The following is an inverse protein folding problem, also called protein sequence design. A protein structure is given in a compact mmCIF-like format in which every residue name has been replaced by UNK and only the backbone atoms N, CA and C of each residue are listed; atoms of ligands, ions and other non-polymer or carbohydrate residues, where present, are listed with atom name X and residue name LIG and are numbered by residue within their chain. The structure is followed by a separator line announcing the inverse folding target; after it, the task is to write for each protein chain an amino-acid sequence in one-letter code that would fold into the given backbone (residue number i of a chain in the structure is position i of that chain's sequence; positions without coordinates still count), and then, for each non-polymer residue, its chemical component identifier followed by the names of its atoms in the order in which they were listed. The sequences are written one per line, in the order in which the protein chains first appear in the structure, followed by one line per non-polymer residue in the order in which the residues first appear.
data_IF_061108815909
#
_entry.id   IF_061108815909
#
_cell.length_a   1.000
_cell.length_b   1.000
_cell.length_c   1.000
_cell.angle_alpha   90.00
_cell.angle_beta   90.00
_cell.angle_gamma   90.00
#
_symmetry.space_group_name_H-M   'P 1'
#
loop_
_entity.id
_entity.type
_entity.pdbx_description
1 polymer ?
#
# COMPACT_ATOMS: atom_id res chain seq x y z
N UNK A 1 9.71 9.98 -13.64
CA UNK A 1 8.51 10.20 -13.06
C UNK A 1 8.34 8.91 -12.11
N UNK A 2 8.83 8.12 -12.72
CA UNK A 2 8.31 6.73 -11.74
C UNK A 2 8.76 7.12 -10.24
N UNK A 3 10.06 7.13 -10.40
CA UNK A 3 10.43 7.32 -9.21
C UNK A 3 10.04 8.82 -8.24
N UNK A 4 9.79 9.44 -8.45
CA UNK A 4 9.25 10.23 -8.15
C UNK A 4 7.41 10.22 -7.51
N UNK A 5 7.08 9.08 -8.26
CA UNK A 5 5.72 8.91 -7.39
C UNK A 5 6.05 7.50 -6.19
N UNK A 6 6.81 6.67 -6.72
CA UNK A 6 7.66 6.08 -5.73
C UNK A 6 7.57 6.79 -4.02
N UNK A 7 8.62 7.70 -4.37
CA UNK A 7 8.80 9.01 -2.62
C UNK A 7 7.69 9.79 -2.60
N UNK A 8 7.20 10.61 -3.13
CA UNK A 8 6.26 11.37 -3.30
C UNK A 8 4.54 11.13 -4.21
N UNK A 9 3.89 9.71 -3.94
CA UNK A 9 2.34 9.43 -4.44
C UNK A 9 1.30 10.56 -4.09
N UNK A 10 0.98 10.64 -4.80
CA UNK A 10 -0.63 11.61 -4.79
C UNK A 10 -1.11 11.32 -3.77
N UNK A 11 -1.18 9.77 -3.66
CA UNK A 11 -1.99 9.63 -2.30
C UNK A 11 -1.26 8.72 -1.46
N UNK A 12 -1.10 9.18 -0.11
CA UNK A 12 0.20 8.23 0.63
C UNK A 12 -0.42 7.40 1.52
N UNK A 13 -1.88 7.46 1.15
CA UNK A 13 -3.29 6.22 1.60
C UNK A 13 -3.69 6.32 1.05
N UNK A 14 -4.11 5.48 -0.25
CA UNK A 14 -5.33 5.36 -1.21
C UNK A 14 -6.27 5.34 -0.79
N UNK A 15 -7.14 5.71 -1.92
CA UNK A 15 -8.84 5.84 -1.96
C UNK A 15 -8.94 4.89 -1.33
N UNK A 16 -10.18 4.74 -0.25
CA UNK A 16 -10.84 3.70 1.01
C UNK A 16 -11.30 2.85 0.09
N UNK A 17 -10.79 1.67 0.49
CA UNK A 17 -11.76 0.60 -0.05
C UNK A 17 -12.22 -0.66 0.60
N UNK A 18 -13.61 -1.37 0.15
CA UNK A 18 -14.48 -1.93 0.74
C UNK A 18 -14.02 -3.95 0.74
N UNK A 19 -14.21 -4.03 1.25
CA UNK A 19 -14.29 -5.85 1.13
C UNK A 19 -16.09 -6.07 0.75
N UNK A 20 -16.02 -6.75 -0.49
CA UNK A 20 -17.22 -7.05 -0.98
C UNK A 20 -18.00 -8.44 -0.66
N UNK A 21 -17.02 -9.03 -0.02
CA UNK A 21 -17.54 -10.24 0.46
C UNK A 21 -16.74 -10.67 1.50
N UNK A 22 -16.40 -12.10 2.30
CA UNK A 22 -15.76 -12.66 3.22
C UNK A 22 -14.36 -12.89 2.89
N UNK A 23 -13.52 -12.26 3.14
CA UNK A 23 -12.19 -12.85 1.90
C UNK A 23 -10.97 -13.38 3.19
N UNK A 24 -9.80 -13.82 2.88
CA UNK A 24 -8.64 -14.09 3.32
C UNK A 24 -7.27 -12.67 2.69
N UNK A 25 -6.61 -12.84 3.59
CA UNK A 25 -5.33 -11.32 2.93
C UNK A 25 -4.44 -12.52 4.14
N UNK A 26 -2.97 -12.89 3.47
CA UNK A 26 -2.63 -13.27 4.27
C UNK A 26 -2.57 -13.98 5.14
N UNK A 27 -3.47 -14.87 5.41
CA UNK A 27 -3.85 -15.77 6.99
C UNK A 27 -5.14 -14.83 7.31
N UNK A 28 -5.13 -13.58 7.31
CA UNK A 28 -6.34 -13.13 8.35
C UNK A 28 -7.42 -12.59 7.52
N UNK A 29 -8.39 -13.49 8.56
CA UNK A 29 -10.17 -13.32 8.09
C UNK A 29 -10.53 -11.62 7.54
N UNK A 30 -10.92 -11.04 6.68
CA UNK A 30 -11.42 -9.64 6.25
C UNK A 30 -12.82 -9.97 6.19
N UNK A 31 -14.24 -9.35 6.73
CA UNK A 31 -15.15 -9.72 7.10
C UNK A 31 -16.20 -8.59 5.65
N UNK A 32 -16.74 -8.97 4.94
CA UNK A 32 -17.74 -8.19 4.17
C UNK A 32 -17.88 -6.57 4.82
N UNK A 33 -17.91 -5.96 4.25
CA UNK A 33 -17.96 -4.10 4.46
C UNK A 33 -16.46 -3.69 5.01
N UNK A 34 -15.85 -4.51 6.08
CA UNK A 34 -14.13 -4.22 6.08
C UNK A 34 -13.93 -2.66 4.98
N UNK A 35 -13.65 -1.79 5.71
CA UNK A 35 -12.43 -0.55 5.35
C UNK A 35 -11.23 -1.11 5.42
N UNK A 36 -10.72 -1.14 3.87
CA UNK A 36 -9.35 -0.96 3.86
C UNK A 36 -8.94 0.04 2.71
N UNK A 37 -7.67 0.01 3.49
CA UNK A 37 -6.66 1.78 3.42
C UNK A 37 -5.50 0.80 3.08
N UNK A 38 -4.99 1.38 1.74
CA UNK A 38 -3.79 0.91 1.08
C UNK A 38 -2.48 1.89 1.74
N UNK A 39 -1.68 1.32 2.22
CA UNK A 39 -0.40 2.72 2.65
C UNK A 39 0.75 2.54 1.79
N UNK A 40 0.44 3.26 0.63
CA UNK A 40 1.28 3.10 -0.56
C UNK A 40 2.85 3.58 -0.37
N UNK A 41 2.59 5.14 0.97
CA UNK A 41 4.34 5.58 1.22
C UNK A 41 5.17 4.85 2.22
N UNK A 42 4.50 3.31 2.61
CA UNK A 42 5.18 2.82 3.35
C UNK A 42 5.69 1.14 2.25
N UNK A 43 4.73 1.06 1.09
CA UNK A 43 5.22 -0.08 0.25
C UNK A 43 6.25 0.50 -0.61
N UNK A 44 6.16 2.04 -1.14
CA UNK A 44 7.67 2.40 -1.67
C UNK A 44 8.51 2.99 -0.92
N UNK A 45 9.19 2.58 0.13
CA UNK A 45 9.97 2.62 1.22
C UNK A 45 10.19 0.67 1.75
N UNK A 46 9.83 0.03 1.51
CA UNK A 46 10.10 -1.31 1.90
C UNK A 46 11.42 -1.44 1.56
N UNK A 47 12.24 -1.80 2.48
CA UNK A 47 13.90 -2.73 2.36
C UNK A 47 13.69 -3.67 2.20
N UNK A 48 12.72 -4.43 2.34
CA UNK A 48 12.49 -6.06 1.74
C UNK A 48 12.59 -6.23 0.26
N UNK A 49 11.86 -4.64 -0.46
CA UNK A 49 11.83 -4.78 -1.79
C UNK A 49 12.50 -4.08 -2.58
N UNK A 50 13.02 -2.92 -1.86
CA UNK A 50 13.95 -1.57 -2.42
C UNK A 50 15.30 -1.57 -2.11
N UNK A 51 16.43 -1.56 -2.93
CA UNK A 51 17.35 -1.14 -2.77
C UNK A 51 17.66 0.33 -1.89
N UNK A 52 18.30 0.67 -1.07
CA UNK A 52 18.86 2.11 -0.69
C UNK A 52 16.93 2.71 -0.82
N UNK A 53 15.83 2.20 0.09
CA UNK A 53 14.60 2.71 -0.41
C UNK A 53 14.57 4.07 0.16
N UNK A 54 15.19 4.71 1.15
CA UNK A 54 15.17 6.17 1.23
C UNK A 54 15.98 6.99 0.24
N UNK A 55 16.75 6.54 -0.50
CA UNK A 55 17.48 7.77 -1.60
C UNK A 55 16.28 7.62 -3.24
N UNK A 56 16.73 8.36 -3.78
CA UNK A 56 15.91 8.66 -5.02
C UNK A 56 16.97 8.45 -6.11
N UNK A 57 16.42 7.69 -6.94
CA UNK A 57 17.23 6.69 -8.05
C UNK A 57 16.26 6.67 -9.16
#
# INVERSE_FOLDING_TARGET
MKETMRKHPVAVMLAPRLALEDCNVEGYDIRKGTRVFINTWSIGRNSSVWEAPEEFN
#
